data_IF_182105271462
#
_entry.id   IF_182105271462
#
_cell.length_a   1.000
_cell.length_b   1.000
_cell.length_c   1.000
_cell.angle_alpha   90.00
_cell.angle_beta   90.00
_cell.angle_gamma   90.00
#
_symmetry.space_group_name_H-M   'P 1'
#
loop_
_entity.id
_entity.type
_entity.pdbx_description
1 polymer ?
#
# COMPACT_ATOMS: atom_id res chain seq x y z
N UNK A 1 1.52 12.61 3.16
CA UNK A 1 1.93 13.60 3.92
C UNK A 1 3.74 13.69 3.47
N UNK A 2 4.52 13.04 3.37
CA UNK A 2 5.55 13.10 3.13
C UNK A 2 5.50 13.63 1.83
N UNK A 3 4.46 13.22 0.97
CA UNK A 3 4.98 13.86 -0.58
C UNK A 3 4.74 15.47 -0.36
N UNK A 4 4.22 16.28 0.79
CA UNK A 4 4.40 17.43 0.95
C UNK A 4 5.57 18.17 1.39
N UNK A 5 6.79 17.29 2.31
CA UNK A 5 8.10 17.74 2.13
C UNK A 5 8.97 17.17 1.20
N UNK A 6 8.42 16.63 -0.01
CA UNK A 6 9.83 15.65 -1.05
C UNK A 6 9.16 16.39 -1.98
N UNK A 7 8.67 17.85 -1.84
CA UNK A 7 7.94 19.09 -3.48
C UNK A 7 9.39 19.49 -3.96
N UNK A 8 9.01 19.63 -5.31
CA UNK A 8 10.02 20.06 -6.32
C UNK A 8 10.73 21.25 -5.51
N UNK A 9 11.82 21.68 -5.72
CA UNK A 9 12.19 22.61 -5.10
C UNK A 9 12.86 22.70 -4.30
N UNK A 10 12.74 21.48 -3.13
CA UNK A 10 13.43 21.12 -1.65
C UNK A 10 15.13 20.94 -2.18
N UNK A 11 15.97 21.65 -1.70
CA UNK A 11 17.52 21.32 -2.10
C UNK A 11 18.40 20.58 -0.59
N UNK A 12 17.30 20.18 0.58
CA UNK A 12 17.67 19.65 1.75
C UNK A 12 17.40 17.78 1.41
N UNK A 13 17.59 16.89 2.07
CA UNK A 13 17.84 15.16 2.22
C UNK A 13 16.78 15.53 2.89
N UNK A 14 15.00 14.99 2.59
CA UNK A 14 14.28 14.59 3.48
C UNK A 14 14.01 13.57 4.31
N UNK A 15 14.15 13.25 5.76
CA UNK A 15 13.71 11.87 6.13
C UNK A 15 12.38 11.76 6.60
N UNK A 16 11.93 10.72 6.07
CA UNK A 16 10.28 10.27 6.89
C UNK A 16 10.43 9.14 7.72
N UNK A 17 10.35 8.93 9.09
CA UNK A 17 10.35 8.48 9.74
C UNK A 17 8.87 7.84 9.89
N UNK A 18 8.81 6.62 9.80
CA UNK A 18 7.12 5.95 10.87
C UNK A 18 7.53 5.43 12.22
N UNK A 19 7.02 5.70 12.76
CA UNK A 19 7.08 4.67 14.27
C UNK A 19 5.50 4.03 14.02
N UNK A 20 6.09 2.36 14.15
CA UNK A 20 4.92 1.60 14.19
C UNK A 20 5.14 0.61 15.48
N UNK A 21 3.90 0.59 16.33
CA UNK A 21 3.76 0.03 17.67
C UNK A 21 3.54 -1.44 17.24
N UNK A 22 4.78 -2.64 17.73
CA UNK A 22 4.90 -3.80 17.58
C UNK A 22 3.46 -4.79 18.31
N UNK A 23 2.52 -5.68 17.60
CA UNK A 23 1.60 -5.89 18.27
C UNK A 23 0.16 -5.32 18.86
N UNK A 24 0.40 -4.14 18.01
CA UNK A 24 -1.04 -3.29 17.62
C UNK A 24 -1.55 -3.27 16.31
N UNK A 25 -2.81 -2.39 16.40
CA UNK A 25 -3.36 -2.38 15.44
C UNK A 25 -2.88 -1.74 14.16
N UNK A 26 -1.90 -0.66 14.22
CA UNK A 26 -1.28 0.02 13.39
C UNK A 26 -0.25 -0.94 12.59
N UNK A 27 -0.06 -2.05 12.91
CA UNK A 27 1.18 -3.45 12.22
C UNK A 27 0.30 -4.17 11.17
N UNK A 28 -1.32 -4.10 11.95
CA UNK A 28 -2.06 -5.16 10.78
C UNK A 28 -2.95 -4.35 9.88
N UNK A 29 -2.96 -2.88 10.57
CA UNK A 29 -3.71 -2.49 9.19
C UNK A 29 -2.31 -1.89 8.28
N UNK A 30 -1.09 -1.63 8.56
CA UNK A 30 0.02 -1.44 7.61
C UNK A 30 -0.08 -2.54 7.00
N UNK A 31 0.08 -4.14 7.07
CA UNK A 31 0.13 -5.19 6.32
C UNK A 31 -1.55 -5.44 5.34
N UNK A 32 -2.33 -4.88 5.93
CA UNK A 32 -3.40 -4.99 4.70
C UNK A 32 -3.46 -4.17 3.87
N UNK A 33 -2.79 -2.47 3.87
CA UNK A 33 -2.49 -1.61 3.32
C UNK A 33 -1.81 -2.05 2.34
N UNK A 34 0.00 -2.92 2.66
CA UNK A 34 0.59 -3.74 1.76
C UNK A 34 0.23 -5.02 0.75
N UNK A 35 -1.25 -5.66 1.13
CA UNK A 35 -1.59 -6.45 0.57
C UNK A 35 -3.14 -5.86 -0.49
N UNK A 36 -3.93 -4.61 -0.15
CA UNK A 36 -4.03 -3.99 -0.50
C UNK A 36 -3.29 -3.89 -2.46
N UNK A 37 -2.44 -3.00 -1.89
CA UNK A 37 -1.67 -2.19 -3.27
C UNK A 37 -1.08 -3.29 -4.11
N UNK A 38 -0.16 -4.19 -3.38
CA UNK A 38 0.03 -5.58 -4.16
C UNK A 38 -1.14 -6.33 -4.86
N UNK A 39 -2.38 -5.98 -4.45
CA UNK A 39 -3.34 -6.82 -5.47
C UNK A 39 -3.50 -5.69 -6.19
N UNK A 40 -3.66 -4.45 -6.24
CA UNK A 40 -3.69 -3.60 -6.97
C UNK A 40 -2.52 -3.28 -7.84
N UNK A 41 -1.46 -3.78 -7.95
CA UNK A 41 -0.54 -3.46 -9.03
C UNK A 41 -0.41 -4.76 -9.70
N UNK A 42 -1.06 -5.79 -8.99
CA UNK A 42 -1.55 -7.21 -10.33
C UNK A 42 -2.61 -7.05 -11.02
N UNK A 43 -3.66 -6.17 -10.81
CA UNK A 43 -4.52 -6.10 -11.93
C UNK A 43 -4.23 -4.65 -12.52
N UNK A 44 -3.27 -3.81 -12.20
CA UNK A 44 -3.01 -2.93 -13.20
C UNK A 44 -2.04 -3.82 -14.12
N UNK A 45 -0.84 -4.39 -13.94
CA UNK A 45 0.37 -5.08 -14.56
C UNK A 45 -0.51 -6.14 -15.63
N UNK A 46 -2.07 -6.37 -15.31
CA UNK A 46 -2.50 -7.29 -15.94
C UNK A 46 -1.93 -8.77 -16.60
N UNK A 47 -1.59 -9.60 -15.28
CA UNK A 47 -1.39 -10.88 -14.77
C UNK A 47 -2.17 -11.55 -14.87
N UNK A 48 -2.54 -12.48 -16.30
CA UNK A 48 -3.35 -12.94 -16.20
C UNK A 48 -4.01 -14.47 -15.20
N UNK A 49 -2.68 -14.79 -14.57
CA UNK A 49 -2.71 -15.75 -13.56
C UNK A 49 -3.30 -15.54 -12.10
N UNK A 50 -2.81 -14.16 -12.13
CA UNK A 50 -3.27 -13.74 -10.15
C UNK A 50 -4.77 -12.93 -10.97
N UNK A 51 -5.22 -12.47 -11.69
CA UNK A 51 -7.33 -12.36 -12.16
C UNK A 51 -7.35 -13.79 -11.91
N UNK A 52 -6.94 -14.89 -12.93
CA UNK A 52 -8.16 -16.00 -12.33
C UNK A 52 -8.07 -16.29 -10.54
N UNK A 53 -7.35 -16.48 -10.17
CA UNK A 53 -6.90 -16.50 -8.62
C UNK A 53 -7.71 -15.79 -7.82
N UNK A 54 -8.13 -14.30 -8.33
CA UNK A 54 -8.45 -13.32 -7.51
C UNK A 54 -10.15 -13.92 -6.58
N UNK A 55 -10.68 -13.31 -5.64
CA UNK A 55 -11.80 -13.81 -4.71
C UNK A 55 -12.33 -12.82 -4.92
N UNK A 56 -13.71 -12.78 -4.74
CA UNK A 56 -14.45 -11.82 -4.46
C UNK A 56 -14.47 -10.57 -3.24
N UNK A 57 -14.21 -11.39 -2.18
CA UNK A 57 -13.40 -11.47 -0.75
C UNK A 57 -12.49 -9.96 -1.21
N UNK A 58 -11.19 -10.74 -2.13
CA UNK A 58 -10.07 -9.72 -2.35
C UNK A 58 -10.44 -8.65 -2.95
N UNK A 59 -11.67 -8.65 -3.86
CA UNK A 59 -12.36 -7.34 -4.53
C UNK A 59 -13.07 -6.20 -3.80
N UNK A 60 -13.55 -6.93 -3.02
CA UNK A 60 -14.29 -6.20 -1.49
C UNK A 60 -13.12 -5.76 -0.65
N UNK A 61 -11.91 -6.14 -0.24
CA UNK A 61 -11.28 -5.81 -0.21
C UNK A 61 -10.72 -4.34 -0.56
N UNK A 62 -10.24 -4.18 -2.42
CA UNK A 62 -9.62 -3.65 -3.01
C UNK A 62 -10.46 -2.00 -2.74
N UNK A 63 -12.01 -2.65 -3.03
CA UNK A 63 -13.20 -1.24 -3.01
C UNK A 63 -13.81 -0.81 -1.87
N UNK A 64 -13.73 -1.63 -0.82
CA UNK A 64 -14.00 -0.95 0.77
C UNK A 64 -12.90 -0.08 1.06
#
# INVERSE_FOLDING_TARGET
AVDRAHRMGQSKQVFAYRLIARDTVEEKILALQSQKRDLAEAIVSADNSVLKNLTSDDLQLLLS
#
